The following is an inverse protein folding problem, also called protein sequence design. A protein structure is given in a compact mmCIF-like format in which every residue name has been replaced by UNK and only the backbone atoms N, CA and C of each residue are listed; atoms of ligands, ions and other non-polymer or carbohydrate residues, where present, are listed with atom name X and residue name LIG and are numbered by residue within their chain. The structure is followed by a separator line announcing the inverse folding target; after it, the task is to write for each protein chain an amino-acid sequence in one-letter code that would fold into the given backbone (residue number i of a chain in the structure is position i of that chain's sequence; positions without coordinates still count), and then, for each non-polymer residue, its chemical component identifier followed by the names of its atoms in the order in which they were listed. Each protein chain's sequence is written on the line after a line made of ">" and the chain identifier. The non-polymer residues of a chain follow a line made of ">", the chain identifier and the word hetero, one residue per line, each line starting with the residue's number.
data_IF_322153014829
#
_entry.id   IF_322153014829
#
_cell.length_a   1.000
_cell.length_b   1.000
_cell.length_c   1.000
_cell.angle_alpha   90.00
_cell.angle_beta   90.00
_cell.angle_gamma   90.00
#
_symmetry.space_group_name_H-M   'P 1'
#
loop_
_entity.id
_entity.type
_entity.pdbx_description
1 polymer ?
#
# COMPACT_ATOMS: atom_id res chain seq x y z
N UNK A 1 -9.19 44.06 30.86
CA UNK A 1 -9.16 42.97 31.10
C UNK A 1 -9.30 42.70 29.51
N UNK A 2 -8.07 42.06 28.87
CA UNK A 2 -8.03 40.93 27.27
C UNK A 2 -8.34 40.32 27.36
N UNK A 3 -8.98 39.64 26.69
CA UNK A 3 -8.74 37.97 26.02
C UNK A 3 -7.75 37.29 25.51
N UNK A 4 -7.52 36.01 25.96
CA UNK A 4 -6.69 35.61 25.96
C UNK A 4 -6.56 34.39 24.31
N UNK A 5 -5.47 35.28 23.44
CA UNK A 5 -5.29 34.32 22.12
C UNK A 5 -4.61 33.05 22.74
N UNK A 6 -5.35 32.13 22.36
CA UNK A 6 -4.85 30.70 22.21
C UNK A 6 -4.05 30.20 20.91
N UNK A 7 -2.75 29.93 21.34
CA UNK A 7 -1.90 29.25 19.77
C UNK A 7 -2.21 28.69 19.59
N UNK A 8 -2.99 28.44 18.86
CA UNK A 8 -3.34 27.49 17.01
C UNK A 8 -1.97 27.54 16.95
N UNK A 9 -1.29 26.03 16.63
CA UNK A 9 -0.01 25.88 16.32
C UNK A 9 -0.61 25.86 15.05
N UNK A 10 0.42 26.24 13.74
CA UNK A 10 -0.07 25.76 12.46
C UNK A 10 -0.01 24.50 11.94
N UNK A 11 -0.82 24.04 11.16
CA UNK A 11 -0.65 22.75 10.81
C UNK A 11 0.39 23.11 9.57
N UNK A 12 1.44 22.03 9.45
CA UNK A 12 2.65 22.01 8.62
C UNK A 12 2.23 22.12 6.98
N UNK A 13 1.84 23.68 6.79
CA UNK A 13 2.00 24.04 5.60
C UNK A 13 2.44 23.01 4.17
N UNK A 14 1.90 22.69 3.00
CA UNK A 14 2.77 22.16 2.63
C UNK A 14 3.10 22.68 1.34
N UNK A 15 4.87 22.54 1.03
CA UNK A 15 5.74 23.57 0.04
C UNK A 15 5.19 23.80 -1.81
N UNK A 16 4.79 24.51 -2.03
CA UNK A 16 4.43 24.92 -3.41
C UNK A 16 5.47 25.22 -4.30
N UNK A 17 5.28 23.98 -5.18
CA UNK A 17 5.80 24.73 -6.41
C UNK A 17 4.85 24.39 -7.52
N UNK A 18 4.68 25.51 -8.36
CA UNK A 18 3.79 25.50 -9.68
C UNK A 18 2.45 25.33 -9.08
N UNK A 19 1.85 25.84 -8.11
CA UNK A 19 0.66 25.82 -7.56
C UNK A 19 0.14 24.13 -6.85
N UNK A 20 0.94 23.43 -7.12
CA UNK A 20 0.86 21.48 -6.89
C UNK A 20 1.40 21.39 -5.48
N UNK A 21 0.63 21.33 -4.70
CA UNK A 21 1.01 21.40 -3.18
C UNK A 21 1.80 19.79 -3.04
N UNK A 22 2.94 19.58 -2.68
CA UNK A 22 3.64 18.26 -2.90
C UNK A 22 3.84 18.04 -1.21
N UNK A 23 3.78 16.56 -0.89
CA UNK A 23 3.80 16.16 0.29
C UNK A 23 5.28 15.98 0.45
N UNK A 24 5.83 16.64 1.75
CA UNK A 24 7.44 16.44 1.91
C UNK A 24 7.30 15.40 3.11
N UNK A 25 8.39 14.57 2.75
CA UNK A 25 8.95 13.66 4.29
C UNK A 25 8.67 13.63 5.36
N UNK A 26 9.17 15.23 5.51
CA UNK A 26 8.72 15.50 7.02
C UNK A 26 7.04 15.67 7.10
N UNK A 27 6.41 16.49 6.50
CA UNK A 27 5.13 16.51 6.68
C UNK A 27 4.45 15.04 6.56
N UNK A 28 4.98 14.23 5.88
CA UNK A 28 3.88 13.00 5.83
C UNK A 28 4.48 12.01 7.35
N UNK A 29 5.71 12.17 7.63
CA UNK A 29 6.21 11.62 9.12
C UNK A 29 4.98 12.09 10.14
N UNK A 30 5.38 13.76 10.48
CA UNK A 30 4.66 14.26 11.26
C UNK A 30 3.10 13.55 11.29
N UNK A 31 2.36 13.87 9.94
CA UNK A 31 0.64 12.95 10.13
C UNK A 31 0.76 11.83 9.96
N UNK A 32 1.37 10.92 9.71
CA UNK A 32 1.60 9.37 9.62
C UNK A 32 1.99 8.11 10.48
N UNK A 33 3.73 8.88 11.23
CA UNK A 33 4.07 8.31 11.91
C UNK A 33 3.63 8.03 13.57
N UNK A 34 2.23 7.33 13.30
CA UNK A 34 1.68 7.29 14.34
C UNK A 34 1.41 6.17 14.84
N UNK A 35 0.68 5.30 16.04
CA UNK A 35 0.69 4.03 16.53
C UNK A 35 -0.46 3.12 15.37
N UNK A 36 -0.25 2.20 14.69
CA UNK A 36 -1.44 1.36 14.02
C UNK A 36 -1.63 1.68 12.82
N UNK A 37 -0.32 2.96 12.43
CA UNK A 37 -0.48 3.17 11.09
C UNK A 37 0.02 1.96 9.76
N UNK A 38 -0.90 1.95 9.60
CA UNK A 38 -0.32 1.15 8.14
C UNK A 38 -0.21 1.86 6.80
N UNK A 39 1.21 1.74 6.22
CA UNK A 39 1.39 2.33 4.85
C UNK A 39 1.73 1.08 3.81
N UNK A 40 0.90 1.28 2.75
CA UNK A 40 1.01 0.75 1.67
C UNK A 40 2.53 0.55 0.42
N UNK A 41 3.38 -0.31 0.74
CA UNK A 41 4.16 -0.07 -0.36
C UNK A 41 4.23 -1.04 -1.66
N UNK A 42 3.59 -0.93 -2.58
CA UNK A 42 3.22 -1.34 -3.44
C UNK A 42 3.75 -0.66 -5.11
N UNK A 43 3.87 -1.60 -5.66
CA UNK A 43 4.04 -0.92 -7.18
C UNK A 43 3.78 -2.23 -8.26
N UNK A 44 4.11 -1.86 -9.97
CA UNK A 44 4.33 -2.09 -11.00
C UNK A 44 5.29 -3.54 -10.39
N UNK A 45 5.45 -4.89 -11.36
CA UNK A 45 6.68 -5.66 -11.49
C UNK A 45 7.36 -5.63 -11.98
N UNK A 46 7.14 -4.58 -13.72
CA UNK A 46 8.18 -4.02 -14.15
C UNK A 46 8.53 -2.83 -13.87
N UNK A 47 9.58 -2.55 -13.10
CA UNK A 47 10.52 -1.88 -12.74
C UNK A 47 11.71 -0.85 -13.71
N UNK A 48 12.05 -0.49 -13.86
CA UNK A 48 13.09 0.62 -14.41
C UNK A 48 14.17 0.56 -13.98
N UNK A 49 15.37 0.00 -14.71
CA UNK A 49 16.95 -0.23 -13.90
C UNK A 49 17.41 0.78 -12.60
N UNK A 50 16.78 2.11 -13.35
CA UNK A 50 17.54 2.76 -12.81
C UNK A 50 16.56 3.48 -11.65
N UNK A 51 15.26 2.72 -11.39
CA UNK A 51 14.69 3.48 -10.37
C UNK A 51 14.89 2.09 -9.14
N UNK A 52 15.21 0.67 -9.26
CA UNK A 52 15.42 -0.05 -8.24
C UNK A 52 16.14 0.56 -7.19
N UNK A 53 17.02 0.89 -7.25
CA UNK A 53 18.06 1.54 -6.35
C UNK A 53 17.31 1.98 -5.00
N UNK A 54 16.74 3.40 -6.21
CA UNK A 54 15.67 4.26 -4.79
C UNK A 54 14.59 3.78 -4.49
N UNK A 55 13.68 2.09 -4.88
CA UNK A 55 12.89 1.36 -4.19
C UNK A 55 13.48 1.07 -2.85
N UNK A 56 14.70 0.75 -3.40
CA UNK A 56 15.03 0.06 -1.97
C UNK A 56 15.40 0.80 -0.79
N UNK A 57 15.90 2.01 -1.18
CA UNK A 57 16.29 3.13 -0.65
C UNK A 57 15.28 4.12 -0.12
N UNK A 58 14.37 3.94 -0.60
CA UNK A 58 12.95 4.51 0.10
C UNK A 58 12.47 3.61 1.53
N UNK A 59 12.67 2.23 0.80
CA UNK A 59 11.86 1.41 2.21
C UNK A 59 12.82 1.43 3.02
N UNK A 60 14.23 1.84 2.49
CA UNK A 60 14.81 2.26 4.03
C UNK A 60 14.75 3.21 4.56
N UNK A 61 15.00 3.94 4.47
CA UNK A 61 14.98 5.69 4.23
C UNK A 61 13.48 6.12 5.53
N UNK A 62 12.23 5.33 4.92
CA UNK A 62 11.24 5.24 5.94
C UNK A 62 11.30 4.54 6.93
N UNK A 63 12.10 3.13 6.95
CA UNK A 63 11.88 2.25 8.07
C UNK A 63 12.84 2.87 9.23
N UNK A 64 13.68 3.81 8.66
CA UNK A 64 14.95 4.61 9.61
C UNK A 64 14.45 5.51 10.00
N UNK A 65 13.53 6.21 9.69
CA UNK A 65 12.96 7.82 10.19
C UNK A 65 11.61 7.80 10.45
N UNK A 66 10.89 6.41 10.76
CA UNK A 66 9.90 6.36 11.23
C UNK A 66 9.74 5.42 12.09
N UNK A 67 8.85 5.69 13.31
CA UNK A 67 9.17 4.41 14.52
C UNK A 67 7.52 3.59 14.72
N UNK A 68 6.72 4.42 13.96
CA UNK A 68 5.37 3.42 14.79
C UNK A 68 4.81 2.83 12.99
N UNK A 69 4.96 3.15 12.19
CA UNK A 69 4.44 2.46 11.26
C UNK A 69 4.80 1.33 10.62
N UNK A 70 3.80 0.54 10.37
CA UNK A 70 3.90 -0.93 10.00
C UNK A 70 3.83 -0.90 8.23
N UNK A 71 4.65 -1.55 7.68
CA UNK A 71 4.62 -1.64 6.34
C UNK A 71 3.93 -2.49 5.88
N UNK A 72 2.92 -2.45 4.55
CA UNK A 72 2.39 -3.50 3.64
C UNK A 72 2.41 -3.80 2.34
N UNK A 73 3.01 -5.15 1.99
CA UNK A 73 2.88 -5.66 0.70
C UNK A 73 2.21 -6.66 -0.26
N UNK A 74 2.25 -6.48 -1.22
CA UNK A 74 1.83 -7.59 -1.80
C UNK A 74 2.64 -8.57 -2.16
N UNK A 75 3.93 -8.99 -1.78
CA UNK A 75 5.02 -10.18 -1.89
C UNK A 75 5.34 -10.14 -3.14
N UNK A 76 4.51 -9.22 -4.73
CA UNK A 76 4.82 -9.23 -5.86
C UNK A 76 6.32 -9.51 -6.30
N UNK A 77 6.77 -9.71 -7.37
CA UNK A 77 7.89 -8.95 -8.20
C UNK A 77 8.02 -7.76 -8.35
N UNK A 78 9.42 -6.79 -8.87
CA UNK A 78 9.57 -5.81 -8.91
C UNK A 78 9.41 -4.70 -7.45
N UNK A 79 8.41 -3.89 -7.78
CA UNK A 79 8.32 -2.44 -6.79
C UNK A 79 7.85 -3.23 -5.41
N UNK A 80 7.33 -3.79 -5.05
CA UNK A 80 6.65 -4.87 -4.24
C UNK A 80 8.12 -5.36 -3.35
N UNK A 81 9.21 -6.18 -3.98
CA UNK A 81 10.07 -7.07 -3.47
C UNK A 81 11.57 -5.92 -3.07
N UNK A 82 11.61 -5.00 -4.01
CA UNK A 82 12.58 -3.65 -4.06
C UNK A 82 12.03 -3.18 -2.53
N UNK A 83 11.06 -2.70 -2.20
CA UNK A 83 10.14 -1.76 -1.32
C UNK A 83 10.64 -2.56 -0.03
N UNK A 84 10.32 -3.79 -0.10
CA UNK A 84 10.57 -4.53 0.73
C UNK A 84 12.03 -5.00 1.48
N UNK A 85 12.85 -5.38 0.38
CA UNK A 85 14.35 -4.70 1.26
C UNK A 85 14.79 -4.22 1.83
N UNK A 86 14.30 -2.93 1.30
CA UNK A 86 14.51 -1.98 2.15
C UNK A 86 14.42 -1.72 3.65
N UNK A 87 13.26 -1.88 3.55
CA UNK A 87 12.58 -1.92 4.85
C UNK A 87 12.67 -3.61 5.74
N UNK A 88 13.31 -4.65 5.23
CA UNK A 88 13.75 -5.44 6.27
C UNK A 88 14.97 -5.40 6.10
N UNK A 89 16.17 -4.60 5.56
CA UNK A 89 17.56 -4.56 6.22
C UNK A 89 17.28 -3.68 7.41
N UNK A 90 16.06 -2.70 7.75
CA UNK A 90 16.33 -2.11 9.07
C UNK A 90 15.65 -2.61 10.09
N UNK A 91 14.28 -3.03 9.68
CA UNK A 91 13.19 -3.55 10.93
C UNK A 91 12.34 -4.46 10.23
N UNK A 92 12.61 -5.24 9.92
CA UNK A 92 11.42 -6.37 9.00
C UNK A 92 10.60 -6.73 10.38
N UNK A 93 10.60 -6.67 11.25
CA UNK A 93 9.46 -7.07 11.87
C UNK A 93 8.02 -5.74 11.44
N UNK A 94 8.17 -4.56 11.39
CA UNK A 94 7.74 -3.96 10.53
C UNK A 94 7.00 -4.02 9.60
N UNK A 95 7.19 -5.43 8.76
CA UNK A 95 7.04 -5.59 7.45
C UNK A 95 5.74 -6.53 7.26
N UNK A 96 4.44 -6.18 6.68
CA UNK A 96 3.53 -7.51 6.43
C UNK A 96 3.41 -7.52 5.03
N UNK A 97 2.97 -9.22 4.69
CA UNK A 97 2.80 -8.93 3.57
C UNK A 97 1.16 -9.43 3.96
N UNK A 98 0.43 -9.57 2.31
CA UNK A 98 -0.86 -9.91 2.21
C UNK A 98 -0.97 -10.90 0.85
N UNK A 99 -0.77 -12.49 1.05
CA UNK A 99 -0.71 -12.77 -0.03
C UNK A 99 -2.01 -13.39 -1.15
N UNK A 100 -1.95 -13.87 -2.00
CA UNK A 100 -3.25 -14.54 -2.52
C UNK A 100 -3.73 -15.65 -1.79
N UNK A 101 -2.74 -17.01 -1.59
CA UNK A 101 -2.56 -18.25 -0.96
C UNK A 101 -1.18 -18.45 0.13
N UNK A 102 -1.39 -19.52 0.61
CA UNK A 102 -0.50 -19.98 2.00
C UNK A 102 0.55 -20.46 0.83
N UNK A 103 2.12 -20.06 1.50
CA UNK A 103 3.19 -20.45 0.66
C UNK A 103 3.42 -19.78 -0.74
N UNK A 104 2.90 -18.51 -1.30
CA UNK A 104 2.83 -17.71 -2.01
C UNK A 104 4.21 -16.87 -2.22
N UNK A 105 5.10 -17.36 -3.03
CA UNK A 105 6.27 -16.76 -2.94
C UNK A 105 7.63 -16.72 -2.04
N UNK A 106 7.01 -17.61 -1.50
CA UNK A 106 7.74 -17.95 -0.09
C UNK A 106 9.32 -17.68 -0.01
N UNK A 107 10.48 -18.28 -1.15
CA UNK A 107 11.33 -18.35 -1.18
C UNK A 107 11.52 -16.65 -1.04
N UNK A 108 11.35 -15.99 -1.76
CA UNK A 108 11.50 -14.29 -1.86
C UNK A 108 10.97 -13.37 -0.76
N UNK A 109 9.86 -13.97 0.19
CA UNK A 109 9.22 -13.33 1.29
C UNK A 109 10.28 -12.57 2.45
N UNK A 110 10.17 -11.69 2.33
CA UNK A 110 10.98 -10.56 3.22
C UNK A 110 10.03 -10.12 4.32
N UNK A 111 9.03 -10.59 4.67
CA UNK A 111 8.26 -10.31 5.48
C UNK A 111 8.38 -10.44 6.81
N UNK A 112 8.01 -10.09 8.45
CA UNK A 112 7.93 -10.87 9.15
C UNK A 112 6.73 -11.31 9.32
N UNK A 113 5.75 -10.78 9.14
CA UNK A 113 4.42 -11.63 9.16
C UNK A 113 3.79 -11.92 8.21
N UNK A 114 2.76 -12.45 7.71
CA UNK A 114 1.79 -13.30 6.36
C UNK A 114 1.12 -13.72 6.30
N UNK A 115 -0.06 -13.05 5.78
CA UNK A 115 -1.46 -13.09 5.96
C UNK A 115 -2.60 -13.51 4.73
N UNK A 116 -2.19 -14.80 4.58
CA UNK A 116 -2.71 -15.48 3.15
C UNK A 116 -4.36 -15.39 2.85
N UNK A 117 -5.01 -15.17 1.98
CA UNK A 117 -6.29 -14.96 1.33
C UNK A 117 -7.27 -16.26 1.82
N UNK A 118 -6.85 -17.14 1.38
CA UNK A 118 -7.05 -18.95 1.56
C UNK A 118 -7.40 -19.17 3.55
N UNK A 119 -6.65 -18.25 4.01
CA UNK A 119 -7.17 -18.05 5.22
C UNK A 119 -8.13 -17.59 6.23
N UNK A 120 -8.52 -16.05 5.14
CA UNK A 120 -9.49 -15.15 5.64
C UNK A 120 -11.26 -15.90 5.11
N UNK A 121 -11.97 -15.85 5.83
CA UNK A 121 -13.56 -16.23 5.69
C UNK A 121 -13.60 -14.96 5.05
N UNK A 122 -13.96 -15.38 3.94
CA UNK A 122 -14.32 -14.38 2.95
C UNK A 122 -16.19 -14.11 3.43
N UNK A 123 -16.70 -14.50 3.76
CA UNK A 123 -18.67 -15.31 3.86
C UNK A 123 -18.73 -13.76 5.04
N UNK A 124 -17.68 -13.75 5.51
CA UNK A 124 -17.77 -12.53 6.80
C UNK A 124 -16.90 -11.26 6.50
N UNK A 125 -16.64 -10.71 5.51
CA UNK A 125 -16.08 -9.97 4.85
C UNK A 125 -16.85 -9.13 3.53
N UNK A 126 -17.97 -9.29 3.63
CA UNK A 126 -19.08 -8.39 2.65
C UNK A 126 -18.50 -7.17 1.78
N UNK A 127 -18.03 -6.34 2.46
CA UNK A 127 -17.39 -4.88 2.18
C UNK A 127 -15.79 -5.25 1.14
N UNK A 128 -15.35 -6.38 1.50
CA UNK A 128 -14.06 -6.61 0.90
C UNK A 128 -14.49 -7.47 -0.87
N UNK A 129 -15.44 -8.17 -0.55
CA UNK A 129 -16.28 -8.74 -1.39
C UNK A 129 -16.75 -7.40 -2.78
N UNK A 130 -17.40 -6.77 -2.06
CA UNK A 130 -18.20 -5.67 -2.93
C UNK A 130 -17.79 -4.43 -3.60
N UNK A 131 -16.43 -4.46 -3.05
CA UNK A 131 -14.95 -3.55 -3.55
C UNK A 131 -14.22 -3.78 -4.30
N UNK A 132 -13.97 -5.29 -4.27
CA UNK A 132 -13.31 -6.14 -5.19
C UNK A 132 -13.84 -5.51 -6.86
N UNK A 133 -15.23 -5.52 -7.02
CA UNK A 133 -16.27 -5.93 -7.77
C UNK A 133 -15.74 -4.34 -8.35
N UNK A 134 -14.72 -4.18 -9.17
CA UNK A 134 -14.32 -2.91 -9.96
C UNK A 134 -15.04 -2.14 -11.02
N UNK A 135 -15.78 -3.50 -12.20
CA UNK A 135 -15.96 -3.74 -13.22
C UNK A 135 -17.14 -5.43 -13.57
N UNK A 136 -17.62 -5.26 -14.45
CA UNK A 136 -18.65 -6.71 -14.46
C UNK A 136 -17.60 -7.63 -14.82
N UNK A 137 -16.51 -7.40 -15.38
CA UNK A 137 -15.34 -8.63 -15.59
C UNK A 137 -14.57 -8.99 -14.67
N UNK A 138 -14.19 -7.81 -13.29
CA UNK A 138 -14.12 -8.65 -12.19
C UNK A 138 -15.16 -9.40 -11.18
N UNK A 139 -16.28 -8.71 -11.29
CA UNK A 139 -17.75 -8.98 -10.62
C UNK A 139 -17.78 -10.66 -10.55
N UNK A 140 -17.51 -11.17 -12.08
CA UNK A 140 -18.01 -12.08 -12.27
C UNK A 140 -16.99 -13.22 -11.79
N UNK A 141 -15.30 -12.77 -11.95
CA UNK A 141 -14.97 -13.54 -10.95
C UNK A 141 -14.38 -14.11 -9.45
N UNK A 142 -14.80 -12.62 -9.08
CA UNK A 142 -14.75 -12.60 -7.29
C UNK A 142 -15.97 -13.38 -6.64
N UNK A 143 -17.50 -13.23 -7.55
CA UNK A 143 -18.24 -13.93 -7.15
C UNK A 143 -18.13 -15.78 -7.41
N UNK A 144 -17.63 -16.14 -8.44
CA UNK A 144 -16.92 -17.51 -8.54
C UNK A 144 -15.94 -18.19 -7.37
N UNK A 145 -14.93 -17.04 -7.10
CA UNK A 145 -14.06 -16.88 -6.40
C UNK A 145 -14.83 -17.71 -4.45
N UNK A 146 -15.72 -16.64 -4.17
CA UNK A 146 -16.53 -16.92 -3.50
C UNK A 146 -17.31 -17.90 -3.41
N UNK A 147 -17.99 -18.11 -3.76
CA UNK A 147 -18.90 -19.63 -4.79
C UNK A 147 -18.12 -20.69 -4.23
N UNK A 148 -16.98 -20.66 -4.44
CA UNK A 148 -15.77 -21.94 -4.17
C UNK A 148 -15.20 -22.17 -5.42
N UNK A 149 -14.77 -21.49 -6.20
CA UNK A 149 -14.24 -21.97 -7.79
C UNK A 149 -13.15 -21.66 -7.26
N UNK A 150 -12.30 -22.90 -7.65
CA UNK A 150 -10.97 -23.11 -7.19
C UNK A 150 -10.29 -22.95 -8.55
N UNK A 151 -10.08 -22.76 -10.10
CA UNK A 151 -9.89 -22.72 -11.47
C UNK A 151 -8.73 -21.37 -11.70
N UNK A 152 -8.08 -21.52 -13.09
CA UNK A 152 -6.80 -20.91 -13.43
C UNK A 152 -7.65 -19.48 -12.80
N UNK A 153 -9.15 -19.32 -13.28
CA UNK A 153 -10.07 -18.09 -13.28
C UNK A 153 -9.48 -17.19 -11.57
N UNK A 154 -9.85 -18.13 -10.50
CA UNK A 154 -9.80 -17.66 -8.76
C UNK A 154 -9.01 -17.49 -8.69
N UNK A 155 -7.38 -17.47 -9.62
CA UNK A 155 -6.54 -17.01 -9.33
C UNK A 155 -6.21 -15.49 -9.24
N UNK A 156 -6.60 -15.02 -10.47
CA UNK A 156 -6.94 -13.83 -10.77
C UNK A 156 -7.78 -12.93 -9.54
N UNK A 157 -9.26 -13.69 -9.23
CA UNK A 157 -9.99 -13.22 -8.18
C UNK A 157 -9.27 -13.23 -6.68
N UNK A 158 -8.67 -14.32 -6.72
CA UNK A 158 -7.38 -13.97 -5.19
C UNK A 158 -6.73 -12.70 -5.71
N UNK A 159 -6.12 -12.57 -6.39
CA UNK A 159 -4.62 -11.40 -6.65
C UNK A 159 -6.26 -9.95 -6.32
N UNK A 160 -7.09 -9.63 -6.93
CA UNK A 160 -8.41 -8.65 -6.53
C UNK A 160 -8.91 -8.64 -5.32
N UNK A 161 -9.14 -9.89 -4.83
CA UNK A 161 -9.51 -9.68 -3.52
C UNK A 161 -8.44 -9.11 -2.11
N UNK A 162 -7.18 -10.08 -2.32
CA UNK A 162 -6.19 -9.55 -1.69
C UNK A 162 -5.67 -8.06 -1.69
N UNK A 163 -5.87 -7.70 -2.94
CA UNK A 163 -5.38 -6.05 -3.13
C UNK A 163 -6.35 -5.20 -2.33
N UNK A 164 -7.77 -5.43 -2.66
CA UNK A 164 -8.74 -4.43 -1.58
C UNK A 164 -8.40 -5.03 -0.09
N UNK A 165 -8.17 -6.06 0.13
CA UNK A 165 -7.55 -6.13 1.88
C UNK A 165 -6.55 -5.49 2.29
N UNK A 166 -5.59 -5.53 1.57
CA UNK A 166 -4.34 -4.59 1.99
C UNK A 166 -4.79 -3.05 2.09
N UNK A 167 -5.61 -2.92 1.35
CA UNK A 167 -6.32 -1.25 1.64
C UNK A 167 -7.27 -1.02 2.80
N UNK A 168 -8.44 -1.80 2.76
CA UNK A 168 -9.38 -1.83 3.83
C UNK A 168 -9.65 -2.50 4.86
N UNK A 169 -8.29 -3.55 5.06
CA UNK A 169 -8.67 -4.04 6.01
C UNK A 169 -9.41 -5.55 5.97
N UNK A 170 -9.58 -6.82 7.23
CA UNK A 170 -11.04 -7.25 7.24
C UNK A 170 -11.10 -7.13 9.08
N UNK A 171 -12.15 -7.91 9.33
CA UNK A 171 -12.04 -7.63 11.17
C UNK A 171 -10.93 -8.21 11.76
N UNK A 172 -9.64 -8.89 11.41
CA UNK A 172 -8.38 -9.12 11.85
C UNK A 172 -7.17 -8.32 11.65
N UNK A 173 -7.42 -7.40 10.09
CA UNK A 173 -6.44 -7.18 9.19
C UNK A 173 -6.64 -5.40 9.69
N UNK A 174 -5.93 -4.98 10.22
CA UNK A 174 -6.26 -3.17 10.48
C UNK A 174 -6.14 -2.35 8.78
N UNK A 175 -6.85 -1.08 8.60
CA UNK A 175 -6.81 -0.58 7.13
C UNK A 175 -5.58 -0.33 6.93
N UNK A 176 -5.56 -0.13 6.10
CA UNK A 176 -4.14 0.98 5.27
C UNK A 176 -4.90 2.87 5.49
N UNK A 177 -3.65 3.42 6.28
CA UNK A 177 -3.65 4.87 6.39
C UNK A 177 -3.02 5.76 5.29
N UNK A 178 -2.11 5.60 4.21
CA UNK A 178 -1.77 5.95 3.24
C UNK A 178 -1.16 4.99 2.21
N UNK A 179 -0.94 5.24 1.39
CA UNK A 179 -0.08 4.25 -0.19
C UNK A 179 1.04 5.40 -0.83
N UNK A 180 2.20 4.12 -0.98
CA UNK A 180 3.19 4.89 -1.42
C UNK A 180 3.49 3.63 -2.93
N UNK A 181 3.49 4.77 -3.90
CA UNK A 181 3.31 3.44 -5.40
C UNK A 181 4.50 4.08 -5.82
N UNK A 182 4.79 2.97 -6.76
CA UNK A 182 5.78 2.67 -7.83
C UNK A 182 4.68 2.54 -9.19
N UNK A 183 4.17 3.40 -10.03
CA UNK A 183 3.31 3.37 -11.13
C UNK A 183 4.27 3.36 -12.75
N UNK A 184 2.87 3.51 -13.82
CA UNK A 184 3.93 3.91 -14.62
C UNK A 184 3.50 5.20 -15.36
N UNK A 185 3.87 6.21 -15.08
CA UNK A 185 3.91 7.44 -15.68
C UNK A 185 3.31 7.98 -16.66
N UNK A 186 3.17 7.40 -17.80
CA UNK A 186 2.68 7.66 -18.88
C UNK A 186 1.37 6.53 -19.31
N UNK A 187 1.05 5.32 -18.13
CA UNK A 187 -0.08 4.70 -18.18
C UNK A 187 -0.54 4.61 -16.91
N UNK A 188 -0.74 5.29 -16.24
CA UNK A 188 -1.14 5.27 -14.11
C UNK A 188 -2.13 4.43 -14.19
N UNK A 189 -2.11 3.76 -13.28
CA UNK A 189 -3.75 3.50 -12.43
C UNK A 189 -3.88 2.03 -13.13
N UNK A 190 -3.40 1.43 -13.86
CA UNK A 190 -3.62 0.01 -14.71
C UNK A 190 -3.42 -1.24 -13.84
N UNK A 191 -4.23 -2.75 -13.93
CA UNK A 191 -3.39 -4.04 -13.64
C UNK A 191 -4.02 -4.02 -12.24
N UNK A 192 -3.26 -4.75 -11.18
CA UNK A 192 -3.18 -4.68 -10.05
C UNK A 192 -3.70 -3.61 -9.11
N UNK A 193 -1.68 -2.90 -9.58
CA UNK A 193 -1.51 -1.66 -8.98
C UNK A 193 -2.62 -0.46 -9.05
N UNK A 194 -3.12 -0.56 -10.21
CA UNK A 194 -4.21 0.45 -10.65
C UNK A 194 -5.81 -0.34 -9.61
N UNK A 195 -5.74 -1.22 -9.66
CA UNK A 195 -6.99 -1.87 -8.81
C UNK A 195 -6.63 -1.08 -7.42
N UNK A 196 -5.68 -0.98 -6.51
CA UNK A 196 -5.44 -1.39 -5.83
C UNK A 196 -5.38 0.58 -5.19
N UNK A 197 -4.24 1.24 -6.02
CA UNK A 197 -4.88 2.60 -6.08
C UNK A 197 -6.65 3.33 -6.38
N UNK A 198 -7.23 2.47 -6.98
CA UNK A 198 -8.88 2.64 -6.99
C UNK A 198 -9.38 2.59 -6.01
N UNK A 199 -9.35 1.51 -5.09
CA UNK A 199 -9.64 1.18 -3.58
C UNK A 199 -9.30 2.43 -2.93
N UNK A 200 -8.09 2.80 -2.59
CA UNK A 200 -7.57 3.82 -1.83
C UNK A 200 -8.31 4.86 -2.30
N UNK A 201 -8.42 5.21 -3.68
CA UNK A 201 -9.21 7.04 -4.06
C UNK A 201 -10.51 6.34 -3.58
N UNK A 202 -11.22 5.60 -3.58
CA UNK A 202 -13.15 5.15 -3.07
C UNK A 202 -12.88 4.76 -1.32
N UNK A 203 -12.26 4.70 -0.69
CA UNK A 203 -11.81 4.79 0.94
C UNK A 203 -10.96 5.83 1.47
N UNK A 204 -10.71 6.73 0.64
CA UNK A 204 -10.25 8.32 0.99
C UNK A 204 -8.66 8.00 1.82
N UNK A 205 -8.22 6.69 1.27
CA UNK A 205 -6.52 6.38 1.78
C UNK A 205 -5.67 7.33 0.49
N UNK A 206 -5.02 8.43 1.42
CA UNK A 206 -4.22 9.16 0.51
C UNK A 206 -3.24 8.29 0.23
N UNK A 207 -2.99 8.56 -1.16
CA UNK A 207 -1.45 7.69 -1.87
C UNK A 207 -0.71 8.79 -2.41
N UNK A 208 0.81 8.25 -2.69
CA UNK A 208 1.39 9.30 -3.40
C UNK A 208 2.53 8.04 -4.32
N UNK A 209 3.44 8.74 -5.61
CA UNK A 209 3.53 8.22 -6.32
C UNK A 209 5.35 8.63 -7.05
N UNK A 210 5.95 8.24 -7.79
CA UNK A 210 7.48 8.41 -7.64
C UNK A 210 7.57 10.29 -8.12
N UNK A 211 6.43 11.16 -8.31
CA UNK A 211 6.24 12.20 -8.73
C UNK A 211 6.76 13.02 -7.85
N UNK A 212 6.71 12.34 -6.11
CA UNK A 212 6.42 13.00 -5.17
C UNK A 212 7.32 12.69 -4.64
N UNK A 213 7.63 10.52 -4.07
CA UNK A 213 8.31 10.40 -3.06
C UNK A 213 9.86 10.34 -3.53
N UNK A 214 10.41 10.41 -4.76
CA UNK A 214 11.70 10.79 -5.69
C UNK A 214 12.10 11.80 -4.70
N UNK A 215 11.31 12.98 -4.59
CA UNK A 215 12.29 14.23 -4.16
C UNK A 215 12.30 14.14 -2.16
N UNK A 216 12.36 12.58 -1.89
CA UNK A 216 12.58 12.56 -0.78
C UNK A 216 13.59 12.25 -0.34
N UNK A 217 14.62 11.43 -1.51
CA UNK A 217 15.72 10.68 -1.62
C UNK A 217 16.56 11.92 -1.97
N UNK A 218 16.35 12.71 -2.73
CA UNK A 218 17.14 14.35 -3.44
C UNK A 218 17.39 14.70 -1.77
N UNK A 219 18.70 14.98 -1.39
CA UNK A 219 18.69 15.17 0.23
C UNK A 219 19.02 16.95 -0.04
#
# INVERSE_FOLDING_TARGET
>A
MLPAWLGLKAEPQPVSDNGKTTMTLKAFIEQFDKENAIVLLEGKRMVLDTDTDLLIQLGKTLATKTKHITFRSGNADGSDHYFSLGVSSVDKSRLQVITPYTGHRQKTNQAYETFALDEVNMANEPEVVFQSKSNKRMEKLVDQYVAGARDRFSIKAAYILRDTIKVIGTYEIKPATFGIFYDDLSNPKIGGTGHTMNVCDRNKVPIIDQTTWFKWLEG
#
